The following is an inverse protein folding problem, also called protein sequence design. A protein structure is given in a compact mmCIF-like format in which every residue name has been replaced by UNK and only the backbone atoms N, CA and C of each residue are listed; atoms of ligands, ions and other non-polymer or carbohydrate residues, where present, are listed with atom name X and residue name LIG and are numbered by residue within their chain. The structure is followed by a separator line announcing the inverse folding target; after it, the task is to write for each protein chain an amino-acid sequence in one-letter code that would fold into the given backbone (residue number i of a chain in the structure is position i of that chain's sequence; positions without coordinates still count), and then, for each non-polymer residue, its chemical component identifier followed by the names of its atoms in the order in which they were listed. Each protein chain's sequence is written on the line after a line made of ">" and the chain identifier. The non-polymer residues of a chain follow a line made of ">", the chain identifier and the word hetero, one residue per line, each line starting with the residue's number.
data_IF_332704007799
#
_entry.id   IF_332704007799
#
_cell.length_a   1.000
_cell.length_b   1.000
_cell.length_c   1.000
_cell.angle_alpha   90.00
_cell.angle_beta   90.00
_cell.angle_gamma   90.00
#
_symmetry.space_group_name_H-M   'P 1'
#
loop_
_entity.id
_entity.type
_entity.pdbx_description
1 polymer ?
#
# COMPACT_ATOMS: atom_id res chain seq x y z
N UNK A 1 1.02 3.66 21.98
CA UNK A 1 -0.75 3.63 22.77
C UNK A 1 -1.32 2.77 21.72
N UNK A 2 -2.29 2.12 22.36
CA UNK A 2 -3.32 1.17 21.98
C UNK A 2 -4.91 1.68 22.09
N UNK A 3 -5.62 2.21 21.04
CA UNK A 3 -6.71 3.03 21.17
C UNK A 3 -7.62 1.70 20.91
N UNK A 4 -8.64 1.69 21.06
CA UNK A 4 -9.80 0.79 20.76
C UNK A 4 -11.06 1.17 19.96
N UNK A 5 -10.68 2.38 19.83
CA UNK A 5 -12.04 2.90 19.04
C UNK A 5 -11.02 4.06 18.07
N UNK A 6 -11.29 4.33 16.77
CA UNK A 6 -11.16 5.26 15.61
C UNK A 6 -11.21 6.53 16.57
N UNK A 7 -12.23 6.85 17.49
CA UNK A 7 -12.45 8.16 17.82
C UNK A 7 -11.21 8.27 19.26
N UNK A 8 -10.51 7.75 19.74
CA UNK A 8 -9.52 7.33 21.05
C UNK A 8 -8.39 7.75 20.07
N UNK A 9 -8.12 6.83 18.90
CA UNK A 9 -6.81 6.64 18.00
C UNK A 9 -6.76 8.22 17.59
N UNK A 10 -8.20 8.85 17.20
CA UNK A 10 -7.53 10.63 16.82
C UNK A 10 -7.71 11.63 18.01
N UNK A 11 -8.33 11.17 18.90
CA UNK A 11 -7.97 11.98 20.17
C UNK A 11 -6.30 11.86 20.67
N UNK A 12 -5.85 10.77 20.84
CA UNK A 12 -4.49 10.76 20.85
C UNK A 12 -3.49 11.43 19.76
N UNK A 13 -3.82 11.12 18.56
CA UNK A 13 -2.97 11.50 17.55
C UNK A 13 -3.03 13.64 17.27
N UNK A 14 -4.14 13.98 18.08
CA UNK A 14 -4.68 15.31 18.19
C UNK A 14 -3.54 15.86 19.19
N UNK A 15 -3.85 15.01 20.87
CA UNK A 15 -2.67 15.07 21.55
C UNK A 15 -1.17 15.46 21.75
N UNK A 16 -0.23 14.54 20.77
CA UNK A 16 0.86 13.87 20.56
C UNK A 16 0.96 15.49 19.64
N UNK A 17 0.20 15.89 18.68
CA UNK A 17 0.43 16.61 17.56
C UNK A 17 0.41 18.44 18.17
N UNK A 18 -0.63 18.33 19.14
CA UNK A 18 -0.67 19.64 20.60
C UNK A 18 1.00 19.84 21.05
N UNK A 19 1.03 18.76 21.47
CA UNK A 19 2.56 18.57 22.35
C UNK A 19 3.64 18.61 21.49
N UNK A 20 3.58 19.14 20.24
CA UNK A 20 4.86 19.15 19.03
C UNK A 20 5.65 17.66 18.89
N UNK A 21 4.99 16.56 19.25
CA UNK A 21 5.37 15.15 19.42
C UNK A 21 5.09 14.25 17.87
N UNK A 22 5.87 13.15 17.64
CA UNK A 22 5.56 13.19 16.30
C UNK A 22 5.55 11.46 16.32
N UNK A 23 4.57 11.13 15.61
CA UNK A 23 3.74 9.88 15.91
C UNK A 23 4.30 8.86 14.22
N UNK A 24 3.54 7.74 14.68
CA UNK A 24 3.68 6.70 13.46
C UNK A 24 2.21 5.63 13.58
N UNK A 25 1.56 6.14 12.83
CA UNK A 25 0.72 4.87 13.09
C UNK A 25 0.88 3.56 12.76
N UNK A 26 0.72 2.55 13.43
CA UNK A 26 0.60 1.01 13.01
C UNK A 26 -0.25 -0.10 13.09
N UNK A 27 -0.31 -0.64 12.45
CA UNK A 27 -1.25 -1.53 11.76
C UNK A 27 -0.20 -3.16 12.11
N UNK A 28 -0.13 -3.92 11.24
CA UNK A 28 0.55 -5.25 11.65
C UNK A 28 2.18 -5.13 11.82
N UNK A 29 2.48 -3.87 11.95
CA UNK A 29 4.08 -3.73 11.78
C UNK A 29 5.47 -4.39 10.83
N UNK A 30 4.97 -5.20 10.41
CA UNK A 30 5.11 -6.07 9.32
C UNK A 30 6.45 -5.37 8.67
N UNK A 31 6.59 -4.35 7.95
CA UNK A 31 7.03 -3.15 7.43
C UNK A 31 8.09 -2.31 8.26
N UNK A 32 7.31 -1.26 9.07
CA UNK A 32 7.29 -0.69 10.16
C UNK A 32 8.24 -1.14 10.87
N UNK A 33 8.38 -1.93 12.01
CA UNK A 33 9.30 -2.02 12.81
C UNK A 33 10.27 -2.30 12.38
N UNK A 34 11.24 -3.50 10.92
CA UNK A 34 11.83 -3.07 10.25
C UNK A 34 12.80 -2.40 10.27
N UNK A 35 11.84 -1.07 9.55
CA UNK A 35 12.29 0.46 9.04
C UNK A 35 13.00 0.78 10.31
N UNK A 36 12.20 0.78 11.76
CA UNK A 36 12.44 1.72 12.99
C UNK A 36 13.86 0.50 13.46
N UNK A 37 14.42 -0.07 13.09
CA UNK A 37 15.47 -1.40 13.38
C UNK A 37 16.59 -0.57 12.67
N UNK A 38 16.76 -0.10 11.38
CA UNK A 38 17.30 0.60 10.46
C UNK A 38 17.76 1.91 10.60
N UNK A 39 16.90 2.53 11.86
CA UNK A 39 16.73 4.29 11.60
C UNK A 39 16.04 4.71 10.46
N UNK A 40 15.40 4.09 9.85
CA UNK A 40 14.20 4.80 8.66
C UNK A 40 13.09 5.36 9.30
N UNK A 41 12.66 5.07 10.48
CA UNK A 41 11.48 5.98 10.99
C UNK A 41 12.13 5.84 12.45
N UNK A 42 12.23 7.18 12.46
CA UNK A 42 12.56 7.68 14.28
C UNK A 42 11.58 7.76 15.34
N UNK A 43 10.19 8.29 14.61
CA UNK A 43 9.36 8.69 16.22
C UNK A 43 9.22 8.00 16.99
N UNK A 44 9.52 8.92 18.00
CA UNK A 44 9.08 8.08 19.50
C UNK A 44 7.84 7.41 20.16
N UNK A 45 6.67 8.36 19.15
CA UNK A 45 5.29 7.20 19.13
C UNK A 45 4.81 6.64 18.35
N UNK A 46 4.07 5.45 18.32
CA UNK A 46 3.08 4.34 18.00
C UNK A 46 1.78 4.97 18.24
N UNK A 47 0.99 4.88 17.62
CA UNK A 47 -0.45 4.80 17.93
C UNK A 47 -1.03 3.34 16.69
N UNK A 48 -1.01 2.31 17.70
CA UNK A 48 -1.63 0.89 17.03
C UNK A 48 -3.44 1.07 16.56
N UNK A 49 -3.24 0.86 15.27
CA UNK A 49 -4.81 0.55 14.66
C UNK A 49 -4.96 -1.17 15.15
N UNK A 50 -4.51 -2.33 15.82
CA UNK A 50 -4.66 -3.25 16.18
C UNK A 50 -5.97 -3.58 16.88
N UNK A 51 -6.39 -2.33 17.84
CA UNK A 51 -7.50 -2.81 18.80
C UNK A 51 -8.99 -1.79 18.15
N UNK A 52 -8.86 -1.82 17.50
CA UNK A 52 -9.86 -0.97 16.83
C UNK A 52 -10.80 -1.82 15.69
N UNK A 53 -11.99 -2.18 16.78
CA UNK A 53 -12.63 -3.40 15.71
C UNK A 53 -13.48 -3.00 14.61
N UNK A 54 -13.67 -1.51 14.39
CA UNK A 54 -14.49 -1.69 13.14
C UNK A 54 -13.45 -1.28 11.94
N UNK A 55 -12.53 -1.42 12.08
CA UNK A 55 -11.60 -1.79 10.61
C UNK A 55 -11.50 -3.38 10.08
N UNK A 56 -11.71 -4.08 10.88
CA UNK A 56 -11.31 -5.58 10.80
C UNK A 56 -13.07 -5.97 9.95
N UNK A 57 -13.85 -5.05 9.50
CA UNK A 57 -14.92 -5.59 8.61
C UNK A 57 -14.54 -6.65 7.42
N UNK A 58 -15.00 -7.86 6.96
CA UNK A 58 -14.76 -8.50 6.16
C UNK A 58 -15.70 -9.19 5.62
N UNK A 59 -16.13 -7.91 4.71
CA UNK A 59 -17.28 -8.57 3.55
C UNK A 59 -17.01 -8.86 2.01
N UNK A 60 -17.84 -8.90 0.98
CA UNK A 60 -17.85 -8.88 -0.44
C UNK A 60 -16.96 -7.91 -1.00
N UNK A 61 -17.99 -6.84 -0.67
CA UNK A 61 -17.74 -5.52 -1.51
C UNK A 61 -17.36 -4.38 -0.31
N UNK A 62 -17.00 -5.02 1.07
CA UNK A 62 -16.36 -3.95 1.95
C UNK A 62 -15.11 -4.77 2.82
N UNK A 63 -13.72 -3.82 2.66
CA UNK A 63 -12.78 -4.71 3.62
C UNK A 63 -12.08 -3.72 4.23
N UNK A 64 -12.49 -3.96 5.53
CA UNK A 64 -11.60 -3.06 6.53
C UNK A 64 -10.01 -3.07 6.16
N UNK A 65 -9.41 -2.26 6.56
CA UNK A 65 -7.89 -1.57 6.88
C UNK A 65 -6.98 -2.53 7.62
N UNK A 66 -7.92 -3.26 8.53
CA UNK A 66 -7.04 -3.92 9.40
C UNK A 66 -7.16 -5.84 9.12
N UNK A 67 -8.56 -5.86 7.90
CA UNK A 67 -8.03 -6.89 7.91
C UNK A 67 -6.89 -8.30 7.23
N UNK A 68 -6.51 -8.97 7.84
CA UNK A 68 -5.24 -9.27 7.71
C UNK A 68 -4.95 -10.26 5.82
N UNK A 69 -3.95 -9.92 5.46
CA UNK A 69 -3.99 -10.33 3.96
C UNK A 69 -4.25 -12.25 4.17
N UNK A 70 -4.12 -12.95 5.30
CA UNK A 70 -4.17 -14.22 5.43
C UNK A 70 -5.54 -14.38 5.67
N UNK A 71 -6.56 -13.53 5.85
CA UNK A 71 -7.76 -13.90 6.18
C UNK A 71 -8.18 -13.15 4.81
N UNK A 72 -7.85 -12.59 3.80
CA UNK A 72 -8.38 -12.38 2.61
C UNK A 72 -8.00 -14.08 1.80
N UNK A 73 -6.92 -14.80 1.84
CA UNK A 73 -6.44 -15.76 1.47
C UNK A 73 -7.76 -16.68 2.00
N UNK A 74 -8.03 -17.22 2.96
CA UNK A 74 -8.80 -18.02 3.78
C UNK A 74 -10.54 -17.49 3.23
N UNK A 75 -10.84 -16.10 3.44
CA UNK A 75 -12.08 -16.30 3.64
C UNK A 75 -13.57 -16.50 2.48
N UNK A 76 -12.48 -16.75 1.69
CA UNK A 76 -13.96 -17.90 0.57
C UNK A 76 -14.54 -16.13 0.17
N UNK A 77 -14.80 -15.43 0.60
CA UNK A 77 -16.40 -13.81 0.56
C UNK A 77 -15.69 -13.08 -0.35
N UNK A 78 -13.96 -12.57 -0.25
CA UNK A 78 -13.88 -12.10 -1.51
C UNK A 78 -13.39 -12.28 -2.65
N UNK A 79 -13.55 -11.14 -3.82
CA UNK A 79 -13.23 -11.95 -4.86
C UNK A 79 -12.14 -12.78 -5.59
N UNK A 80 -11.73 -13.88 -5.83
CA UNK A 80 -11.07 -14.63 -6.53
C UNK A 80 -9.45 -13.78 -6.39
N UNK A 81 -9.55 -13.10 -7.47
CA UNK A 81 -7.95 -12.11 -7.69
C UNK A 81 -7.41 -11.54 -6.07
N UNK A 82 -8.21 -11.21 -5.18
CA UNK A 82 -7.74 -10.34 -4.10
C UNK A 82 -6.95 -11.51 -2.94
N UNK A 83 -7.71 -13.10 -3.11
CA UNK A 83 -7.44 -14.19 -2.74
C UNK A 83 -5.65 -14.73 -3.17
N UNK A 84 -5.84 -14.60 -4.64
CA UNK A 84 -4.78 -14.41 -5.53
C UNK A 84 -3.41 -13.98 -5.07
N UNK A 85 -4.12 -12.92 -5.36
CA UNK A 85 -2.82 -11.80 -4.87
C UNK A 85 -2.32 -11.83 -3.38
N UNK A 86 -2.86 -11.85 -2.88
CA UNK A 86 -2.79 -11.64 -1.11
C UNK A 86 -2.01 -12.90 -0.68
N UNK A 87 -2.12 -13.99 -1.55
CA UNK A 87 -1.51 -15.80 -1.12
C UNK A 87 0.12 -15.53 -1.84
N UNK A 88 0.10 -14.28 -2.99
CA UNK A 88 1.70 -13.91 -3.68
C UNK A 88 2.45 -13.13 -2.47
N UNK A 89 2.24 -12.27 -1.02
CA UNK A 89 2.71 -12.26 -0.37
C UNK A 89 3.37 -12.77 0.34
N UNK A 90 4.87 -12.09 0.87
CA UNK A 90 5.78 -12.77 1.62
C UNK A 90 5.30 -14.34 1.96
N UNK A 91 5.47 -14.02 2.90
CA UNK A 91 5.26 -16.03 3.89
C UNK A 91 3.95 -15.51 4.36
N UNK A 92 3.33 -16.57 5.18
CA UNK A 92 2.09 -17.14 5.65
C UNK A 92 2.24 -16.30 6.84
N UNK A 93 3.42 -16.43 7.78
CA UNK A 93 3.80 -15.80 8.95
C UNK A 93 3.48 -13.94 8.84
N UNK A 94 4.24 -13.79 8.00
CA UNK A 94 4.18 -12.15 7.63
C UNK A 94 2.01 -11.82 7.46
N UNK A 95 1.83 -12.91 6.79
CA UNK A 95 0.28 -12.61 5.67
C UNK A 95 -0.70 -12.27 7.09
N UNK A 96 -0.25 -13.08 8.15
CA UNK A 96 -1.14 -13.03 9.70
C UNK A 96 -0.76 -12.15 10.22
N UNK A 97 0.35 -11.14 9.90
CA UNK A 97 -0.33 -9.86 10.72
C UNK A 97 -0.32 -8.63 9.73
N UNK A 98 0.32 -9.26 8.60
CA UNK A 98 -0.09 -7.66 7.38
C UNK A 98 -1.32 -7.55 7.34
N UNK A 99 -2.06 -6.48 7.10
CA UNK A 99 -3.61 -6.18 6.82
C UNK A 99 -3.35 -5.35 5.66
N UNK A 100 -4.29 -5.04 5.07
CA UNK A 100 -4.73 -4.95 3.96
C UNK A 100 -4.18 -3.23 3.96
N UNK A 101 -4.74 -2.67 4.50
CA UNK A 101 -4.69 -1.46 4.71
C UNK A 101 -2.56 -0.84 4.78
N UNK A 102 -2.01 -1.95 5.43
CA UNK A 102 -0.58 -1.75 5.85
C UNK A 102 -0.46 -1.79 4.33
N UNK A 103 -0.41 -2.83 3.80
CA UNK A 103 -0.06 -3.08 2.20
C UNK A 103 0.01 -2.02 1.15
N UNK A 104 -1.24 -1.45 1.17
CA UNK A 104 -1.74 -0.75 0.40
C UNK A 104 -1.04 0.75 0.68
N UNK A 105 -0.45 1.35 1.84
CA UNK A 105 0.53 2.20 2.47
C UNK A 105 1.85 1.79 2.71
N UNK A 106 2.19 0.24 1.68
CA UNK A 106 3.85 0.32 2.12
C UNK A 106 4.54 1.05 1.26
N UNK A 107 5.39 1.44 2.06
CA UNK A 107 6.40 2.57 2.02
C UNK A 107 7.44 1.82 0.37
N UNK A 108 8.10 3.14 -0.65
CA UNK A 108 8.46 2.52 -1.41
C UNK A 108 9.90 2.08 -1.36
N UNK A 109 10.34 1.30 -2.11
CA UNK A 109 11.84 0.80 -1.67
C UNK A 109 12.88 0.77 -2.85
N UNK A 110 13.88 1.15 -2.18
CA UNK A 110 15.17 1.16 -2.92
C UNK A 110 15.92 1.19 -2.53
N UNK A 111 17.15 0.46 -3.04
CA UNK A 111 18.67 -0.55 -2.48
C UNK A 111 19.27 0.64 -1.85
N UNK A 112 19.35 2.05 -2.17
CA UNK A 112 20.72 2.86 -1.34
C UNK A 112 19.91 3.71 -0.59
N UNK A 113 18.46 3.29 -0.08
CA UNK A 113 17.45 3.72 1.32
C UNK A 113 16.75 2.87 2.18
N UNK A 114 16.78 1.45 1.82
CA UNK A 114 16.36 0.21 2.97
C UNK A 114 17.51 -0.16 3.28
N UNK A 115 18.32 1.08 4.15
CA UNK A 115 19.97 -0.19 4.53
C UNK A 115 20.06 0.81 6.03
N UNK A 116 20.72 0.21 6.81
CA UNK A 116 21.44 0.89 8.15
C UNK A 116 21.80 1.89 7.99
N UNK A 117 21.27 3.10 9.33
CA UNK A 117 21.89 4.43 9.42
C UNK A 117 23.29 4.54 9.36
N UNK A 118 24.16 3.75 9.77
CA UNK A 118 25.68 3.63 9.37
C UNK A 118 26.11 3.40 7.85
N UNK A 119 25.11 2.90 7.30
CA UNK A 119 25.51 2.44 5.58
C UNK A 119 25.20 3.69 5.01
N UNK A 120 24.29 4.30 5.42
CA UNK A 120 23.71 5.28 4.36
C UNK A 120 24.08 6.61 4.55
N UNK A 121 25.36 6.60 6.32
CA UNK A 121 25.93 7.26 6.09
C UNK A 121 27.01 7.31 5.60
N UNK A 122 27.31 5.95 5.27
CA UNK A 122 28.69 5.66 4.55
C UNK A 122 28.88 5.73 3.26
N UNK A 123 27.57 6.22 2.38
CA UNK A 123 27.48 6.52 0.77
C UNK A 123 27.20 8.39 1.22
N UNK A 124 27.41 9.01 1.93
CA UNK A 124 26.72 10.86 1.89
C UNK A 124 24.96 10.74 2.27
N UNK A 125 24.65 9.71 2.24
CA UNK A 125 22.97 10.02 2.15
C UNK A 125 22.40 9.56 0.65
N UNK A 126 20.86 10.00 0.53
CA UNK A 126 20.63 9.95 -0.77
C UNK A 126 19.34 10.94 -0.62
N UNK A 127 18.71 11.54 -1.68
CA UNK A 127 17.82 12.47 -1.81
C UNK A 127 16.47 11.90 -0.59
N UNK A 128 15.98 11.00 -0.76
CA UNK A 128 14.44 10.44 0.17
C UNK A 128 15.16 10.51 1.40
N UNK A 129 16.62 10.28 1.71
CA UNK A 129 16.91 10.42 3.14
C UNK A 129 16.67 11.41 3.92
N UNK A 130 16.33 11.57 4.82
CA UNK A 130 15.56 12.63 5.70
C UNK A 130 16.68 13.02 6.61
N UNK A 131 17.83 13.48 6.07
CA UNK A 131 18.36 14.15 6.89
C UNK A 131 19.12 15.52 6.71
N UNK A 132 18.61 16.15 6.11
CA UNK A 132 18.95 17.33 5.07
C UNK A 132 20.27 17.85 4.61
N UNK A 133 21.00 16.88 4.37
CA UNK A 133 22.29 16.82 3.93
C UNK A 133 22.13 17.65 2.10
N UNK A 134 21.02 17.53 1.79
CA UNK A 134 20.94 17.64 0.39
C UNK A 134 21.84 17.10 -0.71
N UNK A 135 21.78 15.69 -0.14
CA UNK A 135 22.29 14.58 -0.88
C UNK A 135 21.35 14.32 -2.27
N UNK A 136 22.33 13.96 -3.36
CA UNK A 136 21.79 13.70 -4.63
C UNK A 136 21.20 11.86 -4.83
N UNK A 137 20.24 11.67 -5.41
CA UNK A 137 19.23 10.85 -5.84
C UNK A 137 20.74 9.68 -6.36
N UNK A 138 20.75 8.35 -5.61
CA UNK A 138 21.94 7.82 -5.81
C UNK A 138 21.61 6.47 -6.95
N UNK A 139 20.47 6.64 -7.46
CA UNK A 139 19.83 5.85 -8.88
C UNK A 139 19.39 6.87 -9.90
N UNK A 140 19.35 8.18 -9.97
CA UNK A 140 19.04 9.41 -10.96
C UNK A 140 20.16 9.91 -10.72
N UNK A 141 21.71 10.41 -10.56
CA UNK A 141 22.41 11.32 -10.14
C UNK A 141 21.79 12.98 -10.77
N UNK A 142 22.44 14.03 -10.03
CA UNK A 142 21.53 15.50 -10.46
C UNK A 142 20.19 15.44 -10.95
N UNK A 143 19.40 14.75 -10.38
CA UNK A 143 17.81 14.50 -10.13
C UNK A 143 17.34 14.54 -8.44
N UNK A 144 16.83 15.51 -8.47
CA UNK A 144 16.56 15.79 -6.95
C UNK A 144 15.11 15.75 -6.93
N UNK A 145 14.27 16.56 -8.01
CA UNK A 145 13.21 16.84 -8.18
C UNK A 145 11.89 15.35 -7.67
N UNK A 146 12.10 14.60 -7.94
CA UNK A 146 11.00 13.13 -7.57
C UNK A 146 12.08 11.98 -7.20
N UNK A 147 11.80 11.59 -6.19
CA UNK A 147 11.86 10.18 -5.90
C UNK A 147 12.18 8.93 -6.48
N UNK A 148 13.21 8.39 -7.08
CA UNK A 148 12.34 7.32 -7.97
C UNK A 148 12.33 5.57 -7.12
N UNK A 149 12.35 6.05 -6.03
CA UNK A 149 12.18 4.64 -5.23
C UNK A 149 11.03 3.97 -5.49
N UNK A 150 10.50 2.53 -5.79
CA UNK A 150 9.44 1.94 -6.63
C UNK A 150 8.73 1.62 -5.51
N UNK A 151 6.95 1.53 -5.94
CA UNK A 151 6.25 1.20 -5.26
C UNK A 151 6.25 -0.63 -5.55
N UNK A 152 5.81 -1.15 -3.94
CA UNK A 152 6.32 -2.83 -4.57
C UNK A 152 5.29 -3.73 -4.16
N UNK A 153 3.77 -3.08 -3.59
CA UNK A 153 2.83 -3.67 -3.00
C UNK A 153 2.24 -4.50 -4.05
N UNK A 154 2.06 -5.54 -3.78
CA UNK A 154 1.33 -6.65 -4.43
C UNK A 154 -0.31 -5.99 -4.79
N UNK A 155 -1.17 -5.80 -3.27
CA UNK A 155 -2.53 -5.59 -3.60
C UNK A 155 -3.17 -4.64 -4.54
N UNK A 156 -2.05 -3.52 -4.38
CA UNK A 156 -2.62 -2.09 -5.36
C UNK A 156 -2.91 -2.49 -6.67
N UNK A 157 -2.02 -2.91 -7.44
CA UNK A 157 -2.68 -3.31 -9.04
C UNK A 157 -4.08 -4.15 -9.08
N UNK A 158 -3.99 -5.08 -8.12
CA UNK A 158 -5.48 -5.46 -8.19
C UNK A 158 -6.58 -4.84 -8.18
N UNK A 159 -6.58 -4.07 -7.09
CA UNK A 159 -7.89 -2.84 -6.48
C UNK A 159 -7.91 -2.24 -7.63
N UNK A 160 -6.77 -1.72 -8.08
CA UNK A 160 -7.09 -0.86 -9.01
C UNK A 160 -7.70 -1.47 -10.63
N UNK A 161 -7.61 -2.35 -10.86
CA UNK A 161 -8.45 -3.70 -12.16
C UNK A 161 -9.68 -3.81 -11.47
N UNK A 162 -9.87 -3.71 -9.95
CA UNK A 162 -11.27 -3.85 -9.54
C UNK A 162 -12.48 -2.79 -9.50
N UNK A 163 -11.64 -1.64 -9.50
CA UNK A 163 -12.06 0.04 -9.32
C UNK A 163 -12.56 -0.20 -8.30
N UNK A 164 -11.62 -0.64 -7.32
CA UNK A 164 -11.99 0.18 -5.85
C UNK A 164 -11.49 1.17 -5.27
N UNK A 165 -12.62 2.08 -4.43
CA UNK A 165 -12.87 2.95 -3.64
C UNK A 165 -12.06 2.88 -2.40
N UNK A 166 -10.89 3.51 -2.10
CA UNK A 166 -10.24 3.75 -0.60
C UNK A 166 -11.28 4.84 -0.08
N UNK A 167 -11.27 4.25 1.50
CA UNK A 167 -11.81 5.58 2.73
C UNK A 167 -10.58 6.23 3.00
N UNK A 168 -10.72 6.96 3.55
CA UNK A 168 -9.92 7.59 4.50
C UNK A 168 -10.82 8.25 5.63
N UNK A 169 -10.32 8.45 6.81
CA UNK A 169 -10.56 9.21 7.62
C UNK A 169 -9.35 9.99 8.94
N UNK A 170 -9.91 11.09 9.39
CA UNK A 170 -9.54 12.20 10.45
C UNK A 170 -10.27 12.62 11.35
N UNK A 171 -9.70 13.33 12.52
CA UNK A 171 -10.16 14.10 13.24
C UNK A 171 -11.31 14.59 12.81
N UNK A 172 -10.72 15.46 11.22
CA UNK A 172 -11.41 16.69 11.00
C UNK A 172 -12.67 16.24 9.95
N UNK A 173 -12.58 15.17 9.63
CA UNK A 173 -13.73 14.04 8.70
C UNK A 173 -13.39 12.86 8.04
N UNK A 174 -14.30 12.75 7.02
CA UNK A 174 -13.75 11.13 6.25
C UNK A 174 -13.95 12.25 4.64
N UNK A 175 -13.07 11.06 3.91
CA UNK A 175 -13.22 11.50 2.41
C UNK A 175 -12.94 10.10 1.48
N UNK A 176 -13.57 9.74 0.30
CA UNK A 176 -13.07 8.46 -0.49
C UNK A 176 -12.87 9.03 -1.82
N UNK A 177 -12.10 8.22 -2.48
CA UNK A 177 -11.56 8.49 -3.71
C UNK A 177 -11.59 7.05 -4.61
N UNK A 178 -11.56 7.07 -5.43
CA UNK A 178 -10.98 5.88 -6.62
C UNK A 178 -9.47 5.59 -6.01
N UNK A 179 -9.20 4.65 -6.02
CA UNK A 179 -7.47 3.72 -5.38
C UNK A 179 -6.39 4.20 -6.37
N UNK A 180 -6.73 4.59 -7.63
CA UNK A 180 -5.57 4.81 -8.76
C UNK A 180 -5.15 6.49 -8.83
N UNK A 181 -6.40 7.10 -7.65
CA UNK A 181 -6.00 8.62 -7.08
C UNK A 181 -5.22 8.69 -5.95
N UNK A 182 -5.10 7.86 -5.33
CA UNK A 182 -4.42 7.87 -4.10
C UNK A 182 -3.08 7.82 -3.99
N UNK A 183 -2.56 7.20 -5.27
CA UNK A 183 -0.81 7.05 -5.01
C UNK A 183 -0.24 8.19 -5.65
N UNK A 184 1.04 8.99 -5.41
CA UNK A 184 1.69 9.95 -6.09
C UNK A 184 3.01 9.55 -7.05
N UNK A 185 3.63 10.13 -8.31
CA UNK A 185 4.10 9.43 -8.43
C UNK A 185 5.61 10.39 -7.93
N UNK A 186 5.98 9.94 -6.71
CA UNK A 186 7.34 10.09 -6.04
C UNK A 186 7.44 9.22 -4.97
N UNK A 187 8.50 8.80 -5.21
CA UNK A 187 8.71 7.72 -3.82
C UNK A 187 8.98 8.34 -2.36
N UNK A 188 8.86 9.64 -2.15
CA UNK A 188 9.25 10.38 -0.59
C UNK A 188 7.38 10.77 0.16
N UNK A 189 6.91 11.41 -1.77
CA UNK A 189 5.51 12.10 -0.62
C UNK A 189 4.82 10.72 -1.92
N UNK A 190 4.27 9.10 -1.55
CA UNK A 190 3.99 8.20 -1.98
C UNK A 190 1.94 8.01 -2.09
N UNK A 191 1.91 8.86 -1.34
CA UNK A 191 0.36 9.15 -1.54
C UNK A 191 -0.21 10.27 -0.60
N UNK A 192 -1.22 10.42 -1.29
CA UNK A 192 -2.36 11.35 -0.30
C UNK A 192 -2.51 11.64 0.88
N UNK A 193 -1.71 11.14 1.62
CA UNK A 193 -2.58 11.02 3.28
C UNK A 193 -2.29 11.91 3.56
N UNK A 194 -3.05 12.65 4.44
CA UNK A 194 -2.67 14.10 5.25
C UNK A 194 -2.42 13.45 6.63
N UNK A 195 -1.41 14.11 7.40
CA UNK A 195 -1.04 14.13 8.52
C UNK A 195 -2.29 13.62 9.10
N UNK A 196 -2.56 12.90 10.21
CA UNK A 196 -3.72 11.99 11.15
C UNK A 196 -4.45 11.32 10.07
N UNK A 197 -4.55 11.68 9.00
CA UNK A 197 -5.47 10.43 8.32
C UNK A 197 -4.99 9.14 7.65
N UNK A 198 -6.06 7.87 8.68
CA UNK A 198 -5.91 6.52 8.42
C UNK A 198 -6.63 5.85 7.03
N UNK A 199 -6.31 4.83 6.74
CA UNK A 199 -7.42 4.11 5.67
C UNK A 199 -8.63 3.37 6.21
N UNK A 200 -9.17 3.58 6.18
CA UNK A 200 -10.43 2.69 7.30
C UNK A 200 -11.39 1.38 6.46
N UNK A 201 -11.09 1.19 5.41
CA UNK A 201 -11.31 0.36 4.40
C UNK A 201 -11.39 0.72 2.94
N UNK A 202 -12.11 -0.44 2.34
CA UNK A 202 -11.98 -0.37 0.85
C UNK A 202 -12.85 -0.67 0.46
N UNK A 203 -13.76 -0.30 -0.58
CA UNK A 203 -15.22 -0.11 -1.40
C UNK A 203 -15.11 -1.27 -2.50
N UNK A 204 -15.42 -2.09 -2.85
CA UNK A 204 -15.38 -2.47 -4.44
C UNK A 204 -17.03 -2.36 -5.03
N UNK A 205 -16.88 -2.17 -6.27
CA UNK A 205 -18.23 -1.97 -7.01
C UNK A 205 -19.08 -3.26 -7.15
N UNK A 206 -20.43 -3.12 -7.10
CA UNK A 206 -21.69 -3.78 -6.96
C UNK A 206 -21.56 -5.18 -7.96
N UNK A 207 -20.73 -4.92 -9.12
CA UNK A 207 -20.64 -5.82 -10.53
C UNK A 207 -19.24 -6.55 -10.39
N UNK A 208 -18.65 -6.33 -9.03
CA UNK A 208 -17.57 -7.30 -9.01
C UNK A 208 -17.35 -8.69 -9.64
N UNK A 209 -18.87 -9.29 -9.21
CA UNK A 209 -18.50 -11.05 -9.78
C UNK A 209 -18.62 -11.09 -11.27
N UNK A 210 -19.28 -10.01 -12.08
CA UNK A 210 -18.90 -10.27 -13.47
C UNK A 210 -17.96 -9.87 -13.63
N UNK A 211 -16.27 -9.34 -13.15
CA UNK A 211 -15.03 -9.32 -13.47
C UNK A 211 -14.35 -11.04 -12.93
N UNK A 212 -13.64 -11.35 -14.28
CA UNK A 212 -12.73 -12.33 -13.75
C UNK A 212 -11.12 -11.94 -13.35
N UNK A 213 -9.97 -12.58 -13.60
CA UNK A 213 -8.75 -11.66 -13.54
C UNK A 213 -7.74 -13.21 -13.27
N UNK A 214 -6.05 -12.27 -13.46
CA UNK A 214 -5.25 -12.84 -13.23
C UNK A 214 -4.11 -12.46 -12.41
N UNK A 215 -3.48 -12.57 -11.41
CA UNK A 215 -1.91 -11.83 -11.02
C UNK A 215 -1.17 -12.47 -11.65
N UNK A 216 -0.03 -12.18 -11.89
CA UNK A 216 1.33 -12.55 -11.95
C UNK A 216 2.28 -11.57 -11.46
N UNK A 217 3.44 -12.35 -10.60
CA UNK A 217 4.38 -11.75 -10.30
C UNK A 217 5.77 -12.35 -10.51
N UNK A 218 6.63 -11.20 -10.51
CA UNK A 218 7.22 -11.82 -10.90
C UNK A 218 9.10 -11.55 -9.68
N UNK A 219 9.47 -12.65 -9.46
CA UNK A 219 10.27 -12.50 -8.18
C UNK A 219 11.36 -13.62 -8.04
N UNK A 220 12.56 -13.23 -7.90
CA UNK A 220 13.46 -14.19 -7.40
C UNK A 220 13.29 -16.10 -7.38
N UNK A 221 12.62 -15.61 -5.76
CA UNK A 221 11.80 -16.86 -4.77
C UNK A 221 10.66 -16.98 -4.54
N UNK A 222 10.37 -18.21 -4.91
CA UNK A 222 8.76 -17.89 -4.54
C UNK A 222 8.38 -17.52 -2.87
N UNK A 223 8.82 -16.96 -1.78
CA UNK A 223 8.63 -16.52 -0.58
C UNK A 223 9.34 -15.32 -0.18
N UNK A 224 8.52 -14.36 0.23
CA UNK A 224 9.33 -13.28 0.80
C UNK A 224 9.35 -11.86 0.09
N UNK A 225 9.88 -12.31 -1.73
CA UNK A 225 9.90 -11.17 -2.30
C UNK A 225 8.94 -10.10 -2.56
N UNK A 226 9.66 -9.16 -2.89
CA UNK A 226 8.50 -7.90 -3.04
C UNK A 226 8.41 -8.36 -4.68
N UNK A 227 7.53 -7.65 -5.55
CA UNK A 227 7.86 -7.68 -6.66
C UNK A 227 9.01 -7.44 -7.71
N UNK A 228 9.82 -7.54 -8.45
CA UNK A 228 9.76 -7.06 -9.64
C UNK A 228 9.36 -6.75 -10.67
N UNK A 229 8.38 -7.12 -10.69
CA UNK A 229 7.50 -6.46 -11.88
C UNK A 229 6.01 -7.11 -10.75
N UNK A 230 4.87 -6.93 -11.10
CA UNK A 230 3.34 -7.19 -10.82
C UNK A 230 2.65 -7.10 -11.81
N UNK A 231 1.82 -7.86 -12.40
CA UNK A 231 0.61 -7.19 -13.34
C UNK A 231 -1.00 -7.88 -12.53
N UNK A 232 -1.45 -7.08 -12.85
CA UNK A 232 -2.71 -7.53 -12.99
C UNK A 232 -3.69 -7.40 -14.20
N UNK A 233 -4.17 -8.23 -14.27
CA UNK A 233 -5.20 -8.41 -15.54
C UNK A 233 -6.37 -8.27 -14.86
N UNK A 234 -7.69 -7.69 -15.24
CA UNK A 234 -9.14 -7.84 -15.52
C UNK A 234 -10.05 -7.62 -16.36
N UNK A 235 -10.92 -8.52 -16.78
CA UNK A 235 -12.00 -9.02 -17.95
C UNK A 235 -13.31 -8.79 -17.93
N UNK A 236 -13.92 -8.17 -18.40
CA UNK A 236 -15.38 -8.83 -18.39
C UNK A 236 -15.85 -9.71 -20.29
N UNK A 237 -16.70 -10.45 -19.56
CA UNK A 237 -16.96 -11.52 -21.23
C UNK A 237 -18.12 -11.12 -21.78
N UNK A 238 -18.23 -10.53 -22.98
CA UNK A 238 -19.26 -10.09 -23.94
C UNK A 238 -19.78 -11.69 -24.58
N UNK A 239 -20.48 -11.18 -25.31
CA UNK A 239 -21.08 -12.20 -26.73
C UNK A 239 -19.71 -13.16 -27.42
N UNK A 240 -18.52 -12.62 -27.67
CA UNK A 240 -17.60 -12.60 -29.20
C UNK A 240 -16.47 -12.90 -28.39
N UNK A 241 -16.34 -12.38 -27.10
CA UNK A 241 -15.13 -12.29 -26.28
C UNK A 241 -14.84 -11.59 -25.31
N UNK A 242 -13.63 -11.24 -24.67
CA UNK A 242 -13.77 -10.03 -23.49
C UNK A 242 -14.41 -8.58 -24.31
N UNK A 243 -14.93 -7.57 -23.48
CA UNK A 243 -15.66 -6.54 -23.96
C UNK A 243 -15.13 -5.77 -22.93
N UNK A 244 -14.61 -5.79 -21.78
CA UNK A 244 -13.78 -4.50 -21.05
C UNK A 244 -12.11 -5.16 -20.84
N UNK A 245 -11.47 -4.97 -20.71
CA UNK A 245 -10.29 -5.30 -20.25
C UNK A 245 -9.62 -4.01 -19.31
N UNK A 246 -8.77 -4.40 -18.32
CA UNK A 246 -8.12 -3.29 -17.51
C UNK A 246 -6.58 -3.55 -17.27
N UNK A 247 -5.80 -3.43 -16.88
CA UNK A 247 -4.55 -3.79 -16.54
C UNK A 247 -3.97 -2.72 -15.75
N UNK A 248 -3.17 -3.33 -14.58
CA UNK A 248 -2.41 -2.41 -13.65
C UNK A 248 -1.38 -3.24 -13.83
N UNK A 249 0.07 -2.24 -12.91
CA UNK A 249 1.45 -2.41 -12.99
C UNK A 249 1.96 -2.05 -11.24
N UNK A 250 2.91 -2.93 -10.95
CA UNK A 250 3.42 -2.32 -9.57
C UNK A 250 4.90 -3.00 -9.85
N UNK A 251 5.98 -2.37 -9.15
CA UNK A 251 7.16 -2.76 -8.73
C UNK A 251 8.02 -1.67 -9.69
N UNK A 252 7.53 -1.12 -10.63
CA UNK A 252 7.98 -0.43 -11.97
C UNK A 252 8.40 0.88 -11.72
N UNK A 253 7.68 1.48 -11.41
CA UNK A 253 7.70 2.93 -10.53
C UNK A 253 7.69 2.91 -9.53
N UNK A 254 7.31 4.16 -8.71
CA UNK A 254 7.18 4.73 -7.42
C UNK A 254 5.69 4.55 -7.22
N UNK A 255 4.71 4.44 -8.28
CA UNK A 255 3.60 4.32 -8.20
C UNK A 255 2.99 3.17 -9.01
N UNK A 256 1.98 2.24 -8.05
CA UNK A 256 1.44 1.23 -9.12
C UNK A 256 0.67 2.02 -10.37
N UNK A 257 0.62 1.98 -11.51
CA UNK A 257 0.11 2.66 -12.92
C UNK A 257 -1.02 1.63 -13.24
N UNK A 258 -1.97 2.14 -13.78
CA UNK A 258 -3.20 1.41 -14.29
C UNK A 258 -3.56 2.11 -15.85
N UNK A 259 -3.19 1.06 -16.58
CA UNK A 259 -3.11 1.09 -18.27
C UNK A 259 -4.52 0.49 -18.55
N UNK A 260 -5.63 1.31 -18.79
CA UNK A 260 -7.18 1.63 -19.04
C UNK A 260 -6.85 2.01 -20.90
N UNK A 261 -5.97 2.86 -21.21
CA UNK A 261 -6.34 2.81 -22.99
C UNK A 261 -5.62 1.88 -23.61
N UNK A 262 -4.35 1.36 -23.14
CA UNK A 262 -3.59 0.37 -23.71
C UNK A 262 -4.37 -1.02 -23.92
N UNK A 263 -5.30 -1.44 -22.69
CA UNK A 263 -5.82 -2.26 -22.33
C UNK A 263 -6.83 -2.52 -23.47
N UNK A 264 -7.28 -1.27 -23.67
CA UNK A 264 -8.59 -1.14 -24.42
C UNK A 264 -8.21 -0.87 -25.87
N UNK A 265 -7.37 -0.87 -26.42
CA UNK A 265 -6.65 -1.00 -28.17
C UNK A 265 -6.35 -2.58 -28.41
N UNK A 266 -5.78 -3.10 -27.22
CA UNK A 266 -5.86 -4.80 -27.18
C UNK A 266 -7.01 -5.39 -27.61
N UNK A 267 -7.98 -5.07 -27.20
CA UNK A 267 -9.73 -5.70 -27.50
C UNK A 267 -10.03 -4.97 -29.05
N UNK A 268 -9.26 -4.15 -29.45
CA UNK A 268 -9.45 -3.66 -30.99
C UNK A 268 -8.96 -4.63 -32.41
#
# INVERSE_FOLDING_TARGET
>A
HNPSTLEDAFTKASELESSGEEFDWISGGTDLIPNYKWHLNTKKNVISLSGIEELNELGTNKIGSMVTLQELVESGSVHPLISEAASKVASIMVRRSAPLGGNICLDTRCFWYNQTEQWRESIEWCHKCDCGTGADCRVIPNQNELCVATYQADMAPVLMCLGAVIHLSSPIGSRSMPINEFFKLDGMTKNVLKNGEIVTHITLPDDISEWKGDYQKLRQRESWDFPEAGVAVTWKMGTDGPSELRVATTGLESVPSLHIEEATRALE
#
